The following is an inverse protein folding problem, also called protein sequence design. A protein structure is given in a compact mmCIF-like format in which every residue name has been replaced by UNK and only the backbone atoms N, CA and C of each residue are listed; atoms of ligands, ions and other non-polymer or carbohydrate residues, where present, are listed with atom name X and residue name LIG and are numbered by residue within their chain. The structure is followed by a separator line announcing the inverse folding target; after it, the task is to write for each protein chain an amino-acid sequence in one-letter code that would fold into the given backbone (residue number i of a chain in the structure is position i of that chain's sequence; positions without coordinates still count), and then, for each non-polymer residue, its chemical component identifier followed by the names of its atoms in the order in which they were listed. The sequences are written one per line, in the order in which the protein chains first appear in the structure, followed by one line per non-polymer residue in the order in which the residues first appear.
data_IF_283805994994
#
_entry.id   IF_283805994994
#
_cell.length_a   1.000
_cell.length_b   1.000
_cell.length_c   1.000
_cell.angle_alpha   90.00
_cell.angle_beta   90.00
_cell.angle_gamma   90.00
#
_symmetry.space_group_name_H-M   'P 1'
#
loop_
_entity.id
_entity.type
_entity.pdbx_description
1 polymer ?
#
# COMPACT_ATOMS: atom_id res chain seq x y z
N UNK A 1 -22.88 -17.95 -52.28
CA UNK A 1 -23.66 -18.58 -52.83
C UNK A 1 -25.61 -18.52 -52.63
N UNK A 2 -26.41 -18.35 -53.60
CA UNK A 2 -27.54 -19.19 -53.67
C UNK A 2 -28.76 -19.16 -52.92
N UNK A 3 -30.02 -18.57 -52.39
CA UNK A 3 -30.90 -18.87 -53.28
C UNK A 3 -32.24 -17.91 -52.45
N UNK A 4 -32.42 -17.04 -53.68
CA UNK A 4 -33.71 -16.47 -54.70
C UNK A 4 -35.13 -16.80 -54.05
N UNK A 5 -35.59 -15.49 -54.10
CA UNK A 5 -36.69 -15.20 -54.77
C UNK A 5 -37.86 -16.40 -55.19
N UNK A 6 -38.58 -15.80 -54.32
CA UNK A 6 -40.08 -16.82 -55.64
C UNK A 6 -41.34 -15.67 -55.14
N UNK A 7 -41.40 -14.56 -56.18
CA UNK A 7 -43.21 -13.63 -56.20
C UNK A 7 -43.64 -14.87 -56.98
N UNK A 8 -45.05 -15.42 -56.91
CA UNK A 8 -46.16 -15.30 -57.55
C UNK A 8 -47.25 -14.49 -56.68
N UNK A 9 -48.16 -13.72 -56.98
CA UNK A 9 -48.83 -13.16 -58.79
C UNK A 9 -49.89 -14.42 -58.82
N UNK A 10 -51.40 -13.76 -57.98
CA UNK A 10 -52.20 -13.88 -59.26
C UNK A 10 -53.29 -12.98 -58.83
N UNK A 11 -54.01 -12.35 -59.51
CA UNK A 11 -54.93 -10.99 -59.12
C UNK A 11 -56.07 -11.88 -59.46
N UNK A 12 -57.16 -10.89 -59.82
CA UNK A 12 -58.99 -11.22 -60.07
C UNK A 12 -59.34 -12.45 -58.76
N UNK A 13 -61.27 -11.84 -58.36
CA UNK A 13 -61.85 -10.46 -59.17
C UNK A 13 -62.98 -10.26 -58.40
N UNK A 14 -63.37 -9.64 -58.37
CA UNK A 14 -64.83 -8.54 -57.68
C UNK A 14 -65.78 -9.53 -57.02
N UNK A 15 -66.41 -9.24 -55.59
CA UNK A 15 -67.73 -8.53 -55.46
C UNK A 15 -67.93 -7.67 -55.06
N UNK A 16 -68.87 -7.32 -55.47
CA UNK A 16 -69.52 -5.53 -55.46
C UNK A 16 -70.37 -5.21 -53.79
N UNK A 17 -70.09 -4.49 -53.30
CA UNK A 17 -71.10 -3.18 -52.66
C UNK A 17 -72.26 -3.77 -51.68
N UNK A 18 -71.36 -3.12 -50.46
CA UNK A 18 -72.25 -2.87 -49.33
C UNK A 18 -71.69 -1.81 -48.32
N UNK A 19 -72.48 -0.76 -48.38
CA UNK A 19 -72.10 0.34 -47.82
C UNK A 19 -72.58 0.90 -46.26
N UNK A 20 -71.71 0.60 -44.83
CA UNK A 20 -72.03 1.32 -43.81
C UNK A 20 -73.06 1.15 -43.35
N UNK A 21 -73.00 0.87 -41.88
CA UNK A 21 -72.59 2.35 -41.14
C UNK A 21 -71.91 1.96 -39.96
N UNK A 22 -71.06 3.76 -40.01
CA UNK A 22 -69.82 3.78 -38.78
C UNK A 22 -70.29 4.25 -37.75
N UNK A 23 -69.75 3.46 -36.58
CA UNK A 23 -70.04 3.69 -35.28
C UNK A 23 -69.22 4.64 -34.87
N UNK A 24 -70.02 5.89 -34.90
CA UNK A 24 -69.72 7.47 -34.57
C UNK A 24 -68.44 7.64 -33.63
N UNK A 25 -67.67 8.57 -33.20
CA UNK A 25 -67.17 8.74 -32.41
C UNK A 25 -67.79 9.01 -30.79
N UNK A 26 -67.40 8.18 -30.28
CA UNK A 26 -68.24 8.09 -28.48
C UNK A 26 -66.93 9.11 -27.95
N UNK A 27 -67.42 10.00 -27.61
CA UNK A 27 -66.48 11.45 -26.82
C UNK A 27 -66.02 10.62 -25.80
N UNK A 28 -64.37 10.21 -26.29
CA UNK A 28 -63.97 9.60 -24.72
C UNK A 28 -62.94 11.05 -24.21
N UNK A 29 -64.04 12.07 -23.73
CA UNK A 29 -63.39 13.18 -23.50
C UNK A 29 -61.76 12.61 -22.60
N UNK A 30 -60.87 13.15 -23.18
CA UNK A 30 -59.28 12.88 -22.59
C UNK A 30 -59.29 14.41 -21.25
N UNK A 31 -59.89 14.28 -20.56
CA UNK A 31 -59.26 14.55 -19.52
C UNK A 31 -57.94 14.73 -19.27
N UNK A 32 -57.48 15.82 -19.48
CA UNK A 32 -55.77 16.10 -19.37
C UNK A 32 -55.92 16.29 -18.12
N UNK A 33 -55.51 15.28 -16.80
CA UNK A 33 -55.46 15.13 -15.09
C UNK A 33 -54.52 16.30 -14.94
N UNK A 34 -54.15 17.07 -14.03
CA UNK A 34 -53.22 17.83 -13.89
C UNK A 34 -51.76 17.11 -13.29
N UNK A 35 -50.49 17.58 -13.53
CA UNK A 35 -49.77 17.47 -13.84
C UNK A 35 -48.58 16.70 -12.59
N UNK A 36 -49.38 16.08 -11.88
CA UNK A 36 -48.88 15.96 -10.28
C UNK A 36 -49.23 14.47 -9.81
N UNK A 37 -49.75 13.16 -10.64
CA UNK A 37 -49.69 12.30 -9.56
C UNK A 37 -49.62 11.15 -11.22
N UNK A 38 -48.37 11.36 -12.11
CA UNK A 38 -48.26 10.07 -12.69
C UNK A 38 -47.52 9.07 -11.66
N UNK A 39 -48.19 8.33 -11.61
CA UNK A 39 -47.94 6.70 -10.45
C UNK A 39 -47.79 5.42 -12.00
N UNK A 40 -46.78 5.29 -12.47
CA UNK A 40 -46.97 4.29 -13.20
C UNK A 40 -47.40 3.02 -12.92
N UNK A 41 -48.48 2.25 -13.51
CA UNK A 41 -49.12 1.45 -13.50
C UNK A 41 -47.75 -0.29 -13.47
N UNK A 42 -47.31 -0.64 -12.60
CA UNK A 42 -46.32 -1.34 -12.60
C UNK A 42 -45.18 -0.91 -11.22
N UNK A 43 -45.48 -1.43 -10.32
CA UNK A 43 -44.70 -1.08 -8.86
C UNK A 43 -43.21 -2.25 -8.92
N UNK A 44 -42.72 -1.63 -10.04
CA UNK A 44 -41.32 -2.29 -9.61
C UNK A 44 -40.27 -0.96 -9.12
N UNK A 45 -40.46 -0.68 -7.60
CA UNK A 45 -39.31 0.46 -6.88
C UNK A 45 -38.08 0.22 -7.24
N UNK A 46 -38.01 1.02 -8.43
CA UNK A 46 -36.70 1.43 -8.92
C UNK A 46 -35.65 1.95 -7.72
N UNK A 47 -34.67 1.02 -7.35
CA UNK A 47 -33.77 1.05 -6.15
C UNK A 47 -33.09 2.42 -6.54
N UNK A 48 -33.55 3.40 -5.50
CA UNK A 48 -32.82 5.11 -5.70
C UNK A 48 -31.65 5.47 -5.35
N UNK A 49 -31.24 6.63 -5.63
CA UNK A 49 -29.69 7.03 -5.38
C UNK A 49 -28.49 5.48 -5.38
N UNK A 50 -28.50 5.07 -6.61
CA UNK A 50 -27.19 3.86 -6.78
C UNK A 50 -27.21 3.06 -5.58
N UNK A 51 -28.58 2.89 -5.01
CA UNK A 51 -28.56 1.28 -4.74
C UNK A 51 -28.85 0.57 -5.47
N UNK A 52 -28.97 -1.09 -5.47
CA UNK A 52 -29.29 -1.95 -6.26
C UNK A 52 -30.06 -3.01 -5.75
N UNK A 53 -30.70 -3.88 -6.51
CA UNK A 53 -31.54 -5.27 -5.69
C UNK A 53 -30.67 -6.06 -5.11
N UNK A 54 -30.46 -7.03 -3.87
CA UNK A 54 -29.86 -8.33 -3.66
C UNK A 54 -30.77 -9.37 -4.20
N UNK A 55 -29.91 -10.47 -3.54
CA UNK A 55 -30.75 -11.81 -3.89
C UNK A 55 -32.56 -11.51 -3.22
N UNK A 56 -32.77 -11.02 -2.67
CA UNK A 56 -34.22 -10.96 -1.94
C UNK A 56 -35.10 -10.04 -2.51
N UNK A 57 -34.40 -8.75 -3.41
CA UNK A 57 -35.71 -7.69 -3.82
C UNK A 57 -35.19 -6.51 -2.85
N UNK A 58 -34.11 -7.02 -1.74
CA UNK A 58 -33.98 -5.13 -0.79
C UNK A 58 -33.41 -4.65 -1.72
N UNK A 59 -33.44 -3.16 -1.56
CA UNK A 59 -32.27 -2.26 -2.12
C UNK A 59 -31.19 -2.29 -1.02
N UNK A 60 -30.27 -2.56 -1.65
CA UNK A 60 -28.67 -2.35 -0.88
C UNK A 60 -27.61 -2.13 -1.75
N UNK A 61 -26.62 -1.08 -0.73
CA UNK A 61 -25.83 -0.34 -1.37
C UNK A 61 -24.76 -1.11 -2.54
N UNK A 62 -24.12 -0.76 -3.13
CA UNK A 62 -22.82 -1.53 -3.60
C UNK A 62 -21.71 -1.71 -2.88
N UNK A 63 -21.13 -2.62 -3.48
CA UNK A 63 -19.87 -3.03 -2.53
C UNK A 63 -19.04 -2.00 -1.66
N UNK A 64 -18.74 -2.49 -0.44
CA UNK A 64 -18.29 -1.54 0.49
C UNK A 64 -18.44 -0.46 0.91
N UNK A 65 -19.79 0.36 -0.02
CA UNK A 65 -20.33 1.51 0.58
C UNK A 65 -21.47 1.75 1.67
N UNK A 66 -21.72 2.23 2.63
CA UNK A 66 -23.07 2.64 3.41
C UNK A 66 -23.90 2.93 3.21
N UNK A 67 -24.96 2.80 3.52
CA UNK A 67 -26.67 3.78 3.71
C UNK A 67 -26.10 4.76 4.44
N UNK A 68 -26.51 6.17 4.19
CA UNK A 68 -26.48 7.51 4.59
C UNK A 68 -27.94 8.14 4.04
N UNK A 69 -28.84 7.90 5.10
CA UNK A 69 -30.35 8.01 4.33
C UNK A 69 -30.91 7.73 3.22
N UNK A 70 -30.92 7.80 2.44
CA UNK A 70 -31.59 7.55 0.68
C UNK A 70 -30.16 7.28 0.17
N UNK A 71 -28.67 7.16 0.27
CA UNK A 71 -27.43 8.06 -0.67
C UNK A 71 -27.21 6.36 -0.42
N UNK A 72 -25.94 6.51 -1.12
CA UNK A 72 -25.18 5.19 -0.63
C UNK A 72 -23.64 6.04 -0.98
N UNK A 73 -23.29 5.64 0.36
CA UNK A 73 -21.47 6.60 0.26
C UNK A 73 -20.36 5.62 1.00
N UNK A 74 -19.16 5.90 0.82
CA UNK A 74 -18.07 5.22 1.55
C UNK A 74 -17.60 5.68 2.79
N UNK A 75 -17.47 4.44 3.82
CA UNK A 75 -17.24 4.83 4.63
C UNK A 75 -16.23 6.05 5.03
N UNK A 76 -16.27 6.59 5.96
CA UNK A 76 -15.27 7.60 6.67
C UNK A 76 -13.91 7.35 6.49
N UNK A 77 -13.00 7.98 5.56
CA UNK A 77 -11.68 8.00 4.88
C UNK A 77 -11.68 7.00 3.82
N UNK A 78 -12.75 6.67 2.92
CA UNK A 78 -12.83 5.97 2.03
C UNK A 78 -12.86 6.92 0.95
N UNK A 79 -13.31 6.88 -0.40
CA UNK A 79 -13.46 7.40 -1.27
C UNK A 79 -13.72 6.73 -2.62
N UNK A 80 -14.74 6.83 -3.65
CA UNK A 80 -15.92 6.25 -4.31
C UNK A 80 -15.01 6.03 -5.61
N UNK A 81 -14.52 4.69 -5.87
CA UNK A 81 -14.32 4.30 -7.52
C UNK A 81 -14.47 3.55 -8.14
N UNK A 82 -14.98 3.88 -9.30
CA UNK A 82 -16.69 3.31 -9.40
C UNK A 82 -17.91 2.96 -8.66
N UNK A 83 -17.83 1.73 -8.28
CA UNK A 83 -19.10 1.16 -7.46
C UNK A 83 -18.51 0.22 -6.12
N UNK A 84 -17.32 0.97 -6.08
CA UNK A 84 -16.46 0.63 -4.97
C UNK A 84 -15.81 1.54 -4.11
N UNK A 85 -15.76 1.38 -2.79
CA UNK A 85 -15.05 1.85 -2.25
C UNK A 85 -13.41 1.81 -2.14
N UNK A 86 -12.44 2.48 -1.92
CA UNK A 86 -10.92 2.53 -1.92
C UNK A 86 -10.22 3.32 -0.50
N UNK A 87 -9.43 2.57 -0.18
CA UNK A 87 -8.18 3.99 1.05
C UNK A 87 -7.23 4.73 0.00
N UNK A 88 -7.30 5.53 0.82
CA UNK A 88 -6.45 6.32 0.09
C UNK A 88 -4.78 5.64 0.25
N UNK A 89 -4.04 6.56 -0.66
CA UNK A 89 -2.73 6.14 -1.15
C UNK A 89 -2.78 4.36 -0.91
N UNK A 90 -1.78 3.98 0.20
CA UNK A 90 -1.41 3.10 -0.14
C UNK A 90 -1.55 1.97 1.37
N UNK A 91 -3.34 2.52 2.30
CA UNK A 91 -3.59 2.29 2.75
C UNK A 91 -4.38 0.92 2.74
N UNK A 92 -5.05 0.03 3.55
CA UNK A 92 -5.70 -1.06 3.13
C UNK A 92 -6.82 -1.09 4.21
N UNK A 93 -7.80 -2.02 3.55
CA UNK A 93 -8.75 -1.58 4.29
C UNK A 93 -9.01 -2.69 5.65
N UNK A 94 -9.50 -2.22 6.54
CA UNK A 94 -10.10 -3.11 7.76
C UNK A 94 -11.25 -2.50 8.03
N UNK A 95 -12.34 -3.49 7.99
CA UNK A 95 -13.47 -3.34 8.00
C UNK A 95 -14.55 -2.12 7.19
N UNK A 96 -14.91 -0.77 7.88
CA UNK A 96 -15.42 0.18 7.43
C UNK A 96 -14.04 1.19 7.23
N UNK A 97 -12.88 0.97 8.13
CA UNK A 97 -11.96 1.95 8.22
C UNK A 97 -10.86 1.77 7.10
N UNK A 98 -9.86 2.64 6.93
CA UNK A 98 -8.51 2.60 6.00
C UNK A 98 -7.12 2.83 7.01
N UNK A 99 -6.65 1.56 7.26
CA UNK A 99 -5.49 1.62 7.89
C UNK A 99 -4.31 1.57 7.27
N UNK A 100 -2.69 2.03 7.89
CA UNK A 100 -1.71 1.28 7.02
C UNK A 100 -1.08 0.01 7.54
N UNK A 101 -0.40 -0.96 6.76
CA UNK A 101 0.00 -2.27 7.09
C UNK A 101 0.88 -1.95 8.32
N UNK A 102 1.03 -3.48 9.15
CA UNK A 102 1.55 -3.47 10.08
C UNK A 102 2.84 -3.09 10.33
N UNK A 103 2.80 -2.38 11.25
CA UNK A 103 4.47 -1.92 11.17
C UNK A 103 4.66 -0.35 11.11
N UNK A 104 3.71 0.17 9.91
CA UNK A 104 3.94 1.49 9.26
C UNK A 104 2.91 2.65 10.11
N UNK A 105 3.50 3.78 10.15
CA UNK A 105 2.53 5.18 10.50
C UNK A 105 1.54 5.64 9.35
N UNK A 106 0.40 6.36 9.98
CA UNK A 106 0.24 6.90 8.65
C UNK A 106 0.70 8.56 8.60
N UNK A 107 1.12 8.69 7.28
CA UNK A 107 1.27 10.55 6.82
C UNK A 107 0.45 10.63 6.12
N UNK A 108 -0.52 11.49 6.65
CA UNK A 108 -1.26 11.92 5.89
C UNK A 108 -2.43 11.01 4.62
N UNK A 109 -1.78 10.61 3.61
CA UNK A 109 -3.20 9.76 2.87
C UNK A 109 -2.25 8.48 2.77
N UNK A 110 -0.39 8.85 3.11
CA UNK A 110 0.47 7.49 2.96
C UNK A 110 0.70 6.75 4.49
N UNK A 111 1.24 5.64 4.21
CA UNK A 111 1.88 5.24 5.27
C UNK A 111 3.35 4.93 5.14
N UNK A 112 3.83 4.98 6.34
CA UNK A 112 5.35 5.48 6.01
C UNK A 112 5.96 4.66 7.22
N UNK A 113 7.43 4.18 6.83
CA UNK A 113 7.96 3.27 8.07
C UNK A 113 8.16 4.16 9.25
N UNK A 114 8.54 3.66 10.25
CA UNK A 114 9.42 4.20 11.51
C UNK A 114 10.54 4.81 11.27
N UNK A 115 11.51 5.26 11.91
CA UNK A 115 12.84 6.26 11.94
C UNK A 115 13.68 5.07 11.45
N UNK A 116 14.22 5.30 10.33
CA UNK A 116 15.55 4.86 9.49
C UNK A 116 15.65 3.41 9.06
N UNK A 117 13.81 2.83 9.03
CA UNK A 117 13.40 1.84 8.37
C UNK A 117 13.26 1.83 6.68
N UNK A 118 12.95 1.04 5.91
CA UNK A 118 12.83 1.55 4.04
C UNK A 118 11.68 0.60 4.24
N UNK A 119 10.68 0.95 3.26
CA UNK A 119 9.68 0.10 2.55
C UNK A 119 10.12 -0.97 1.69
N UNK A 120 9.78 -1.92 1.75
CA UNK A 120 10.15 -3.16 1.11
C UNK A 120 8.56 -4.14 1.00
N UNK A 121 8.02 -4.02 -0.31
CA UNK A 121 6.64 -4.44 -0.33
C UNK A 121 5.65 -3.64 0.83
N UNK A 122 5.03 -4.27 1.64
CA UNK A 122 4.20 -3.99 3.07
C UNK A 122 4.70 -3.78 3.98
N UNK A 123 6.43 -4.31 4.29
CA UNK A 123 7.07 -4.59 5.44
C UNK A 123 7.94 -3.42 5.12
N UNK A 124 8.32 -2.75 6.51
CA UNK A 124 9.15 -2.10 7.04
C UNK A 124 10.71 -2.58 7.68
N UNK A 125 11.71 -2.63 6.71
CA UNK A 125 13.32 -3.35 7.10
C UNK A 125 13.91 -2.08 7.86
N UNK A 126 14.93 -2.66 8.17
CA UNK A 126 16.04 -1.76 8.60
C UNK A 126 17.41 -2.17 7.26
N UNK A 127 17.78 -1.58 7.30
CA UNK A 127 18.68 -1.02 6.07
C UNK A 127 20.21 -1.50 5.99
N UNK A 128 20.41 -2.67 5.18
CA UNK A 128 21.59 -3.91 5.36
C UNK A 128 21.98 -4.51 6.37
N UNK A 129 22.86 -4.59 7.57
CA UNK A 129 22.54 -5.48 8.60
C UNK A 129 22.26 -4.73 9.73
N UNK A 130 21.63 -3.79 9.75
CA UNK A 130 20.87 -3.55 10.91
C UNK A 130 19.73 -4.06 11.41
N UNK A 131 19.76 -4.25 12.65
CA UNK A 131 18.60 -5.10 13.39
C UNK A 131 17.71 -4.07 14.10
N UNK A 132 16.19 -4.66 13.73
CA UNK A 132 15.07 -3.84 14.38
C UNK A 132 15.11 -4.19 16.00
N UNK A 133 15.03 -2.62 16.48
CA UNK A 133 15.13 -2.73 18.12
C UNK A 133 13.67 -1.54 18.60
N UNK A 134 12.84 -2.44 18.46
CA UNK A 134 11.34 -1.56 18.74
C UNK A 134 11.28 -0.82 17.24
N UNK A 135 10.87 0.56 17.15
CA UNK A 135 10.41 1.20 15.97
C UNK A 135 11.97 1.78 15.40
N UNK A 136 12.92 1.31 15.59
CA UNK A 136 14.46 1.98 15.60
C UNK A 136 15.10 0.80 15.00
N UNK A 137 16.13 1.23 13.92
CA UNK A 137 17.55 0.25 13.22
C UNK A 137 18.62 0.97 13.96
N UNK A 138 18.84 -0.43 14.47
CA UNK A 138 20.37 -0.47 15.17
C UNK A 138 21.73 -1.00 14.66
N UNK A 139 23.06 -0.85 14.27
CA UNK A 139 23.89 -1.73 14.12
C UNK A 139 24.23 -2.92 15.33
N UNK A 140 24.19 -3.99 14.54
CA UNK A 140 24.03 -5.37 15.63
C UNK A 140 26.19 -4.82 16.18
N UNK A 141 26.12 -6.08 17.41
CA UNK A 141 27.81 -5.75 17.97
C UNK A 141 27.84 -4.25 18.28
N UNK A 142 29.55 -4.41 18.21
CA UNK A 142 29.99 -3.31 18.39
C UNK A 142 30.39 -2.00 16.84
N UNK A 143 29.88 -2.50 16.11
CA UNK A 143 29.44 -1.55 14.92
C UNK A 143 28.35 -0.77 15.51
N UNK A 144 28.91 0.56 14.72
CA UNK A 144 28.60 1.90 14.82
C UNK A 144 27.62 2.79 13.19
N UNK A 145 26.35 3.19 13.76
CA UNK A 145 25.80 3.72 12.51
C UNK A 145 26.55 4.95 11.92
N UNK A 146 27.03 4.64 10.69
CA UNK A 146 27.60 5.55 9.87
C UNK A 146 26.63 6.08 8.70
N UNK A 147 25.82 7.13 8.41
CA UNK A 147 24.65 7.28 7.72
C UNK A 147 23.64 5.62 8.00
N UNK A 148 23.58 5.08 6.46
CA UNK A 148 22.71 3.88 6.37
C UNK A 148 23.44 2.56 6.64
N UNK A 149 25.01 2.93 6.96
CA UNK A 149 25.86 2.03 7.17
C UNK A 149 26.16 1.51 8.83
N UNK A 150 26.38 0.49 8.80
CA UNK A 150 27.21 -0.30 10.15
C UNK A 150 28.72 0.01 9.77
N UNK A 151 29.63 0.15 10.60
CA UNK A 151 30.89 0.52 10.22
C UNK A 151 31.60 0.07 12.04
N UNK A 152 33.16 -0.30 11.11
CA UNK A 152 33.37 -0.23 12.64
C UNK A 152 34.42 1.50 13.03
N UNK A 153 34.21 1.24 14.19
CA UNK A 153 34.96 3.03 14.80
C UNK A 153 36.30 3.21 14.60
N UNK A 154 36.91 4.57 14.22
CA UNK A 154 38.12 4.92 14.88
C UNK A 154 39.16 3.60 14.35
N UNK A 155 39.65 3.35 12.88
CA UNK A 155 40.86 2.38 12.77
C UNK A 155 41.09 1.17 13.11
N UNK A 156 39.64 0.35 13.41
CA UNK A 156 39.23 -0.76 13.98
C UNK A 156 39.16 -1.60 12.61
N UNK A 157 39.33 -2.92 12.66
CA UNK A 157 38.96 -3.50 11.34
C UNK A 157 37.24 -4.35 11.66
N UNK A 158 36.53 -4.79 10.48
CA UNK A 158 35.79 -5.12 10.64
C UNK A 158 35.80 -7.08 10.49
N UNK A 159 35.62 -8.30 12.01
CA UNK A 159 35.06 -9.40 11.81
C UNK A 159 33.95 -9.95 12.25
N UNK A 160 32.93 -10.43 11.62
CA UNK A 160 31.68 -10.36 11.66
C UNK A 160 31.09 -9.12 12.26
N UNK A 161 30.26 -9.64 13.31
CA UNK A 161 29.61 -8.33 13.82
C UNK A 161 30.35 -7.24 14.38
N UNK A 162 31.62 -7.52 14.88
CA UNK A 162 32.92 -7.44 15.95
C UNK A 162 33.52 -6.80 15.16
N UNK A 163 34.51 -5.44 15.98
CA UNK A 163 35.58 -4.68 15.67
C UNK A 163 36.57 -5.15 16.43
N UNK A 164 37.77 -5.49 15.75
CA UNK A 164 38.96 -5.55 16.21
C UNK A 164 40.05 -4.41 15.79
N UNK A 165 40.98 -4.02 16.40
CA UNK A 165 41.90 -3.13 16.84
C UNK A 165 43.09 -3.42 15.50
N UNK A 166 44.09 -3.56 14.51
CA UNK A 166 45.01 -4.08 14.08
C UNK A 166 46.23 -4.18 14.67
N UNK A 167 46.59 -5.22 14.32
CA UNK A 167 48.32 -5.63 14.69
C UNK A 167 48.80 -4.97 16.05
N UNK A 168 48.13 -6.06 17.10
CA UNK A 168 48.79 -5.97 18.52
C UNK A 168 48.28 -4.35 18.90
N UNK A 169 47.43 -3.42 18.13
CA UNK A 169 46.79 -2.13 19.52
C UNK A 169 45.87 -2.89 19.47
N UNK A 170 45.49 -2.16 20.96
CA UNK A 170 44.61 -2.76 22.30
C UNK A 170 43.27 -1.50 21.96
N UNK A 171 42.46 -1.87 22.17
CA UNK A 171 40.85 -0.93 22.24
C UNK A 171 41.14 0.08 23.30
N UNK A 172 41.41 0.86 23.40
CA UNK A 172 41.14 2.11 24.42
C UNK A 172 39.78 2.78 23.56
N UNK A 173 38.59 2.65 24.51
CA UNK A 173 37.13 2.81 24.04
C UNK A 173 36.96 3.02 22.72
N UNK A 174 36.95 3.65 21.68
CA UNK A 174 36.58 3.50 20.20
C UNK A 174 37.65 3.56 19.31
N UNK A 175 38.56 3.78 20.19
CA UNK A 175 40.22 4.15 19.31
C UNK A 175 40.95 2.94 19.47
N UNK A 176 42.08 2.59 17.92
CA UNK A 176 42.54 1.77 18.86
C UNK A 176 44.45 2.49 18.90
N UNK A 177 44.91 2.00 20.36
CA UNK A 177 46.54 2.41 20.47
C UNK A 177 47.34 1.22 20.60
N UNK A 178 48.31 1.87 20.35
CA UNK A 178 49.28 0.95 20.38
C UNK A 178 49.56 0.92 22.30
N UNK A 179 50.16 -0.54 22.96
CA UNK A 179 50.53 -0.76 24.38
C UNK A 179 51.58 0.06 24.82
N UNK A 180 51.73 0.51 26.02
CA UNK A 180 52.83 1.00 26.97
C UNK A 180 53.81 0.72 26.15
N UNK A 181 55.09 2.14 25.53
CA UNK A 181 56.27 2.00 25.62
C UNK A 181 56.44 1.61 24.24
N UNK A 182 55.11 1.79 23.36
CA UNK A 182 54.97 1.10 21.67
C UNK A 182 54.65 2.34 21.06
N UNK A 183 54.90 2.82 19.70
CA UNK A 183 54.41 3.72 19.02
C UNK A 183 53.79 3.45 17.54
N UNK A 184 52.65 3.66 17.06
CA UNK A 184 52.12 3.43 15.76
C UNK A 184 53.39 3.70 14.81
N UNK A 185 53.56 2.52 13.73
CA UNK A 185 53.79 2.89 12.46
C UNK A 185 53.22 2.52 11.18
N UNK A 186 52.47 3.07 10.88
CA UNK A 186 51.65 2.58 9.59
C UNK A 186 50.30 2.24 11.15
N UNK A 187 49.94 0.80 10.86
CA UNK A 187 49.06 0.12 11.51
C UNK A 187 49.47 -0.72 12.69
N UNK A 188 51.36 -1.02 12.75
CA UNK A 188 51.72 -1.44 13.58
C UNK A 188 52.31 -1.14 14.81
N UNK A 189 52.56 -1.91 16.20
CA UNK A 189 53.02 -1.22 16.98
C UNK A 189 54.49 -1.61 16.88
N UNK A 190 55.06 -0.65 17.00
CA UNK A 190 56.41 -1.02 17.35
C UNK A 190 57.22 0.00 18.74
N UNK A 191 58.46 -1.02 19.18
CA UNK A 191 59.24 -0.14 20.86
C UNK A 191 59.66 1.06 19.99
N UNK A 192 59.41 1.98 21.47
CA UNK A 192 60.11 3.06 21.59
C UNK A 192 61.62 3.28 21.66
N UNK A 193 62.74 4.08 21.09
CA UNK A 193 63.94 3.68 21.18
C UNK A 193 64.75 3.28 22.71
N UNK A 194 65.36 2.26 22.76
CA UNK A 194 65.91 2.15 23.79
C UNK A 194 64.96 0.56 24.82
N UNK A 195 63.88 0.58 23.99
CA UNK A 195 63.06 -0.81 24.36
C UNK A 195 63.06 -1.45 23.71
N UNK A 196 62.96 -3.11 23.91
CA UNK A 196 63.21 -4.26 23.27
C UNK A 196 61.79 -4.75 24.01
N UNK A 197 61.36 -6.10 22.39
CA UNK A 197 60.27 -6.69 23.01
C UNK A 197 60.77 -7.77 23.36
N UNK A 198 60.27 -8.08 24.70
CA UNK A 198 60.68 -9.15 25.25
C UNK A 198 59.50 -10.85 24.81
N UNK A 199 60.49 -12.04 25.49
CA UNK A 199 59.32 -12.79 25.44
C UNK A 199 57.76 -13.42 25.51
N UNK A 200 57.74 -12.37 26.12
CA UNK A 200 55.94 -12.16 26.83
C UNK A 200 55.48 -11.26 25.73
N UNK A 201 56.12 -10.75 24.94
CA UNK A 201 55.50 -9.74 23.70
C UNK A 201 55.70 -7.86 24.22
N UNK A 202 55.57 -7.83 25.42
CA UNK A 202 55.55 -6.26 25.61
C UNK A 202 56.88 -5.69 25.62
N UNK A 203 57.19 -4.35 25.42
CA UNK A 203 58.45 -3.87 25.23
C UNK A 203 58.80 -3.16 26.71
N UNK A 204 60.67 -4.07 27.04
CA UNK A 204 60.98 -3.25 28.07
C UNK A 204 62.29 -3.24 27.87
N UNK A 205 62.61 -1.82 28.92
CA UNK A 205 63.97 -1.39 28.72
C UNK A 205 65.24 -2.03 28.58
N UNK A 206 65.83 -1.56 27.75
CA UNK A 206 67.15 -2.60 27.77
C UNK A 206 68.18 -1.83 28.68
N UNK A 207 68.33 -2.75 29.76
CA UNK A 207 69.64 -2.46 30.65
C UNK A 207 71.00 -3.36 30.22
N UNK A 208 71.80 -2.57 29.82
CA UNK A 208 72.93 -2.89 29.14
C UNK A 208 73.99 -2.70 30.43
#
# INVERSE_FOLDING_TARGET
MLLKHLFLGFLLGAFSVAAIPQPEPEDVDLEARDDEDLVARGGYEYCPYGQHYDKHHHCVCPWGQIKDGKHCKCPHGQYKDGDYCKCPGDQERDGKHCKCPDGQHKKGKWCVCPHGQKKQGKECKCPGIQEKVGDYCKCPGDLQKKGKYCKCPHGQTRVGIYCKCPHGQMKDRDQCKCPDYEWKKGDYCVCQKGYRRGHDGKCKKEYY
#
